data_IF_390671411404
#
_entry.id   IF_390671411404
#
_cell.length_a   1.000
_cell.length_b   1.000
_cell.length_c   1.000
_cell.angle_alpha   90.00
_cell.angle_beta   90.00
_cell.angle_gamma   90.00
#
_symmetry.space_group_name_H-M   'P 1'
#
loop_
_entity.id
_entity.type
_entity.pdbx_description
1 polymer ?
#
# COMPACT_ATOMS: atom_id res chain seq x y z
N UNK A 1 1.32 -28.73 0.13
CA UNK A 1 1.21 -28.90 1.69
C UNK A 1 0.19 -27.32 1.76
N UNK A 2 -1.06 -27.65 2.38
CA UNK A 2 -1.48 -26.34 3.02
C UNK A 2 -0.87 -25.76 3.58
N UNK A 3 -0.62 -24.21 3.66
CA UNK A 3 0.56 -23.75 4.52
C UNK A 3 0.67 -23.49 5.77
N UNK A 4 1.01 -24.02 6.77
CA UNK A 4 0.80 -23.53 8.34
C UNK A 4 0.39 -22.43 8.58
N UNK A 5 -0.18 -22.14 9.08
CA UNK A 5 -1.16 -20.54 9.24
C UNK A 5 -0.06 -19.51 9.62
N UNK A 6 0.77 -20.00 10.76
CA UNK A 6 1.25 -19.04 11.13
C UNK A 6 2.47 -18.70 10.28
N UNK A 7 3.32 -19.42 8.79
CA UNK A 7 4.34 -19.21 8.02
C UNK A 7 3.75 -19.16 6.70
N UNK A 8 4.32 -18.08 6.09
CA UNK A 8 4.49 -18.03 4.62
C UNK A 8 4.63 -19.05 3.84
N UNK A 9 4.31 -19.94 2.35
CA UNK A 9 4.76 -20.58 1.93
C UNK A 9 6.20 -19.95 1.28
N UNK A 10 6.96 -21.03 0.62
CA UNK A 10 7.99 -21.05 0.01
C UNK A 10 9.28 -21.21 0.79
N UNK A 11 10.74 -20.94 0.42
CA UNK A 11 11.78 -21.10 1.31
C UNK A 11 12.40 -20.24 2.01
N UNK A 12 11.46 -19.33 2.32
CA UNK A 12 12.16 -18.32 3.36
C UNK A 12 11.58 -17.94 4.80
N UNK A 13 10.18 -19.62 5.21
CA UNK A 13 10.11 -19.69 6.20
C UNK A 13 9.47 -18.32 7.02
N UNK A 14 9.04 -17.48 6.13
CA UNK A 14 8.69 -15.98 7.10
C UNK A 14 7.86 -16.30 7.70
N UNK A 15 7.92 -16.21 8.89
CA UNK A 15 6.62 -15.51 9.84
C UNK A 15 5.54 -15.03 9.90
N UNK A 16 4.38 -15.04 9.72
CA UNK A 16 3.12 -13.65 9.62
C UNK A 16 2.88 -13.07 11.00
N UNK A 17 3.18 -11.84 10.76
CA UNK A 17 3.21 -10.74 11.60
C UNK A 17 2.05 -10.09 12.20
N UNK A 18 1.04 -10.15 11.33
CA UNK A 18 -0.27 -9.46 11.02
C UNK A 18 -0.90 -10.07 12.43
N UNK A 19 -0.83 -11.23 12.73
CA UNK A 19 -1.75 -11.56 13.84
C UNK A 19 -1.05 -10.46 14.62
N UNK A 20 0.15 -11.02 15.46
CA UNK A 20 0.84 -10.73 16.42
C UNK A 20 0.83 -8.62 16.68
N UNK A 21 0.85 -8.02 15.23
CA UNK A 21 0.62 -6.64 15.73
C UNK A 21 -1.04 -6.88 15.96
N UNK A 22 -1.84 -7.32 15.63
CA UNK A 22 -3.19 -7.16 15.99
C UNK A 22 -3.37 -7.44 17.29
N UNK A 23 -2.91 -8.30 18.13
CA UNK A 23 -2.68 -8.48 19.31
C UNK A 23 -2.10 -7.04 20.07
N UNK A 24 -1.50 -6.64 19.55
CA UNK A 24 -0.47 -5.52 20.11
C UNK A 24 -0.79 -4.17 19.72
N UNK A 25 -1.50 -3.96 18.79
CA UNK A 25 -1.98 -2.77 18.58
C UNK A 25 -3.01 -2.10 19.11
N UNK A 26 -2.78 -1.02 20.02
CA UNK A 26 -4.16 -0.40 20.86
C UNK A 26 -3.67 1.25 20.11
N UNK A 27 -5.31 2.05 20.59
CA UNK A 27 -4.97 3.06 21.11
C UNK A 27 -4.22 3.87 21.81
N UNK A 28 -3.09 4.42 21.48
CA UNK A 28 -2.13 4.99 22.68
C UNK A 28 -2.16 6.91 22.61
N UNK A 29 -1.75 7.54 23.24
CA UNK A 29 -1.55 8.57 23.68
C UNK A 29 -0.28 8.86 22.34
N UNK A 30 0.40 8.13 22.38
CA UNK A 30 1.21 8.49 21.27
C UNK A 30 1.32 9.50 19.70
N UNK A 31 1.07 10.10 19.43
CA UNK A 31 0.83 10.38 17.93
C UNK A 31 1.46 9.64 17.08
N UNK A 32 2.39 9.08 16.90
CA UNK A 32 2.88 8.12 15.90
C UNK A 32 2.07 6.93 15.76
N UNK A 33 1.08 6.22 17.65
CA UNK A 33 0.85 4.78 17.28
C UNK A 33 -0.03 4.81 15.84
N UNK A 34 -0.53 5.38 15.40
CA UNK A 34 -1.41 5.44 14.16
C UNK A 34 -0.79 4.61 13.03
N UNK A 35 0.71 5.08 13.24
CA UNK A 35 1.91 4.50 12.21
C UNK A 35 1.14 2.61 12.00
N UNK A 36 1.16 2.23 13.81
CA UNK A 36 1.17 0.72 13.84
C UNK A 36 0.20 0.29 13.03
N UNK A 37 -1.26 0.76 12.94
CA UNK A 37 -2.44 0.36 12.39
C UNK A 37 -2.59 0.68 10.54
N UNK A 38 -1.97 1.49 10.02
CA UNK A 38 -1.49 1.88 8.97
C UNK A 38 -0.56 0.55 8.71
N UNK A 39 0.36 0.18 9.03
CA UNK A 39 1.06 -0.92 8.93
C UNK A 39 0.66 -2.48 8.99
N UNK A 40 -0.62 -2.66 9.98
CA UNK A 40 -1.23 -3.71 10.54
C UNK A 40 -1.97 -3.88 9.21
N UNK A 41 -2.72 -3.14 8.49
CA UNK A 41 -3.44 -2.89 6.96
C UNK A 41 -2.88 -3.87 6.32
N UNK A 42 -1.42 -2.58 6.15
CA UNK A 42 -0.69 -3.15 4.80
C UNK A 42 -0.24 -4.64 4.87
N UNK A 43 0.30 -4.78 5.93
CA UNK A 43 1.01 -6.42 6.31
C UNK A 43 0.08 -7.64 6.39
N UNK A 44 -1.21 -7.00 6.61
CA UNK A 44 -2.60 -8.33 6.24
C UNK A 44 -2.68 -8.66 5.34
N UNK A 45 -2.72 -7.26 4.28
CA UNK A 45 -3.11 -7.76 3.24
C UNK A 45 -1.94 -8.24 2.13
N UNK A 46 -0.82 -7.89 2.74
CA UNK A 46 0.40 -8.36 1.49
C UNK A 46 0.95 -9.69 1.86
N UNK A 47 0.31 -10.04 3.23
CA UNK A 47 0.61 -11.30 3.88
C UNK A 47 -0.36 -12.78 3.06
N UNK A 48 -1.80 -12.07 3.18
CA UNK A 48 -2.71 -12.75 2.16
C UNK A 48 -2.18 -12.85 0.69
N UNK A 49 -1.69 -11.48 0.18
CA UNK A 49 -1.51 -12.03 -1.53
C UNK A 49 0.46 -13.17 -1.40
N UNK A 50 1.07 -13.01 -0.18
CA UNK A 50 1.97 -13.64 -0.49
C UNK A 50 1.45 -15.42 0.30
N UNK A 51 0.71 -15.46 0.57
CA UNK A 51 0.03 -16.71 1.06
C UNK A 51 -0.75 -17.56 -0.52
N UNK A 52 -1.07 -16.50 -1.41
CA UNK A 52 -1.56 -17.00 -2.55
C UNK A 52 -3.01 -16.71 -2.60
N UNK A 53 -3.43 -15.97 -1.20
CA UNK A 53 -5.28 -15.85 -1.37
C UNK A 53 -5.43 -15.01 -2.16
N UNK A 54 -6.39 -14.75 -2.62
CA UNK A 54 -7.47 -13.59 -3.88
C UNK A 54 -7.13 -12.35 -3.10
N UNK A 55 -6.70 -11.70 -4.03
CA UNK A 55 -6.26 -10.30 -3.99
C UNK A 55 -6.32 -9.32 -5.13
N UNK A 56 -6.47 -7.98 -4.67
CA UNK A 56 -7.15 -6.96 -6.06
C UNK A 56 -5.87 -6.08 -6.25
N UNK A 57 -5.48 -6.40 -7.54
CA UNK A 57 -4.12 -5.52 -7.87
C UNK A 57 -4.74 -4.33 -7.70
N UNK A 58 -3.45 -2.85 -7.07
CA UNK A 58 -2.65 -1.89 -7.09
C UNK A 58 -1.88 -0.97 -6.88
N UNK A 59 -1.08 -1.39 -8.36
CA UNK A 59 -1.25 -1.46 -9.48
C UNK A 59 -1.28 -3.13 -9.78
N UNK A 60 -0.42 -3.78 -8.96
CA UNK A 60 -0.30 -5.40 -9.02
C UNK A 60 -0.20 -5.94 -7.56
N UNK A 61 -0.49 -7.32 -7.81
CA UNK A 61 -0.19 -7.86 -6.49
C UNK A 61 0.56 -7.69 -5.42
N UNK A 62 2.28 -7.08 -6.32
CA UNK A 62 3.10 -6.69 -5.19
C UNK A 62 3.00 -5.86 -4.78
N UNK A 63 2.43 -4.92 -4.95
CA UNK A 63 1.89 -3.23 -4.50
C UNK A 63 -0.19 -3.32 -3.75
N UNK A 64 -0.74 -4.49 -3.71
CA UNK A 64 -2.26 -4.96 -3.71
C UNK A 64 -2.34 -4.17 -2.67
N UNK A 65 -1.37 -3.77 -0.97
CA UNK A 65 -1.84 -3.30 -0.05
C UNK A 65 -2.09 -2.13 0.17
N UNK A 66 -1.16 -1.01 -0.32
CA UNK A 66 -1.00 0.05 -0.58
C UNK A 66 -2.36 0.92 -0.43
N UNK A 67 -3.38 0.93 -1.64
CA UNK A 67 -4.60 1.75 -1.91
C UNK A 67 -5.19 1.26 -0.50
N UNK A 68 -5.69 -0.14 -0.34
CA UNK A 68 -7.10 -0.43 0.90
C UNK A 68 -6.23 -0.13 2.05
N UNK A 69 -4.92 -0.03 2.62
CA UNK A 69 -4.13 0.09 3.48
C UNK A 69 -5.01 2.03 4.34
N UNK A 70 -4.50 2.71 3.07
CA UNK A 70 -4.97 4.31 3.20
C UNK A 70 -6.27 4.27 3.78
N UNK A 71 -7.32 3.46 2.55
CA UNK A 71 -9.22 3.48 2.71
C UNK A 71 -9.07 2.90 3.92
N UNK A 72 -8.69 1.97 4.80
CA UNK A 72 -8.30 1.73 6.05
C UNK A 72 -8.40 2.58 7.38
N UNK A 73 -7.38 3.14 6.49
CA UNK A 73 -6.97 4.25 7.71
C UNK A 73 -8.52 5.24 7.89
N UNK A 74 -8.71 5.81 6.20
CA UNK A 74 -9.63 6.60 6.40
C UNK A 74 -10.85 6.43 7.04
N UNK A 75 -11.48 4.92 6.73
CA UNK A 75 -11.96 4.89 7.07
C UNK A 75 -12.68 4.57 8.93
N UNK A 76 -11.35 3.94 9.51
CA UNK A 76 -11.22 3.68 10.74
C UNK A 76 -11.14 4.39 11.90
N UNK A 77 -9.88 5.43 10.92
CA UNK A 77 -9.24 6.85 11.62
C UNK A 77 -9.80 8.33 11.67
N UNK A 78 -10.36 8.08 10.48
CA UNK A 78 -10.97 9.61 10.03
C UNK A 78 -12.81 9.68 10.05
N UNK A 79 -12.73 11.21 10.20
CA UNK A 79 -14.62 11.20 10.46
C UNK A 79 -15.15 11.30 8.48
N UNK A 80 -15.83 10.95 8.21
CA UNK A 80 -16.47 11.43 6.96
C UNK A 80 -16.26 10.81 5.78
N UNK A 81 -15.58 9.25 5.96
CA UNK A 81 -15.24 8.40 4.91
C UNK A 81 -16.75 7.90 4.32
N UNK A 82 -17.45 8.44 3.37
CA UNK A 82 -18.63 7.46 3.13
C UNK A 82 -18.04 6.92 2.04
N UNK A 83 -19.06 6.04 1.26
CA UNK A 83 -19.42 5.28 -0.14
C UNK A 83 -19.46 6.32 -1.17
N UNK A 84 -19.14 7.23 -0.66
CA UNK A 84 -19.24 8.36 -2.17
C UNK A 84 -17.57 8.54 -2.15
N UNK A 85 -16.86 8.73 -1.06
CA UNK A 85 -15.82 9.15 -0.69
C UNK A 85 -14.99 8.02 -0.95
N UNK A 86 -15.34 7.10 -1.36
CA UNK A 86 -14.52 6.01 -1.59
C UNK A 86 -14.46 5.70 -2.65
N UNK A 87 -15.65 6.00 -3.65
CA UNK A 87 -15.32 5.88 -5.10
C UNK A 87 -14.90 7.49 -5.60
N UNK A 88 -14.77 8.47 -5.55
CA UNK A 88 -13.85 9.44 -5.25
C UNK A 88 -12.71 9.28 -5.27
N UNK A 89 -12.27 8.54 -4.01
CA UNK A 89 -10.63 7.75 -3.85
C UNK A 89 -10.13 7.15 -4.87
N UNK A 90 -11.12 5.91 -4.97
CA UNK A 90 -10.74 4.68 -5.88
C UNK A 90 -10.49 5.49 -7.71
N UNK A 91 -11.69 6.63 -7.99
CA UNK A 91 -11.44 7.28 -8.86
C UNK A 91 -10.18 8.29 -9.43
N UNK A 92 -10.31 9.41 -8.41
CA UNK A 92 -8.76 9.97 -8.24
C UNK A 92 -7.31 9.19 -8.52
N UNK A 93 -7.35 8.10 -7.92
CA UNK A 93 -6.30 6.92 -7.85
C UNK A 93 -6.08 6.38 -8.98
N UNK A 94 -7.46 5.86 -9.52
CA UNK A 94 -7.18 5.02 -10.85
C UNK A 94 -6.49 6.21 -11.98
N UNK A 95 -7.28 7.74 -12.04
CA UNK A 95 -6.55 8.69 -12.61
C UNK A 95 -4.59 8.79 -12.94
N UNK A 96 -4.20 9.23 -11.81
CA UNK A 96 -2.49 8.83 -11.58
C UNK A 96 -2.41 7.77 -11.77
N UNK A 97 -2.82 6.52 -12.05
CA UNK A 97 -2.23 5.49 -12.00
C UNK A 97 -2.18 5.53 -13.37
N UNK A 98 -3.50 6.12 -14.32
CA UNK A 98 -3.18 6.10 -15.07
C UNK A 98 -2.23 6.91 -16.28
N UNK A 99 -1.58 8.17 -15.68
CA UNK A 99 -0.47 8.55 -16.07
C UNK A 99 0.79 7.75 -15.98
N UNK A 100 0.88 7.03 -15.31
CA UNK A 100 2.04 6.39 -15.12
C UNK A 100 1.78 5.05 -16.03
N UNK A 101 0.77 4.42 -16.79
CA UNK A 101 0.82 3.35 -17.45
C UNK A 101 0.99 3.96 -18.94
N UNK A 102 0.59 5.27 -19.26
CA UNK A 102 0.62 5.91 -20.16
C UNK A 102 1.97 6.27 -20.56
N UNK A 103 3.09 7.18 -19.84
CA UNK A 103 4.07 7.75 -20.05
C UNK A 103 5.53 6.60 -19.22
N UNK A 104 5.16 5.42 -18.97
CA UNK A 104 6.13 4.77 -18.22
C UNK A 104 5.46 3.31 -18.35
N UNK A 105 5.97 2.30 -17.66
CA UNK A 105 5.63 1.13 -16.38
C UNK A 105 4.65 1.11 -15.42
N UNK A 106 4.49 0.27 -15.02
CA UNK A 106 3.77 -0.58 -14.02
C UNK A 106 4.09 -1.88 -13.52
N UNK A 107 5.02 -2.11 -14.30
CA UNK A 107 5.97 -3.73 -14.58
C UNK A 107 6.87 -3.21 -13.36
N UNK A 108 6.98 -3.97 -12.08
CA UNK A 108 8.21 -3.86 -11.40
C UNK A 108 9.18 -5.05 -12.05
N UNK A 109 8.76 -5.59 -12.87
CA UNK A 109 9.85 -6.51 -14.03
C UNK A 109 10.65 -5.48 -14.58
N UNK A 110 10.18 -4.61 -15.35
CA UNK A 110 10.21 -3.76 -16.29
C UNK A 110 11.04 -2.23 -15.92
N UNK A 111 10.33 -1.58 -14.72
CA UNK A 111 10.71 -0.27 -13.89
C UNK A 111 11.14 0.04 -12.77
N UNK A 112 11.29 -1.64 -12.42
CA UNK A 112 11.52 -1.48 -10.37
C UNK A 112 10.73 -1.43 -9.89
N UNK A 113 10.74 -1.59 -8.53
CA UNK A 113 9.27 -1.85 -7.54
C UNK A 113 8.72 0.07 -7.22
N UNK A 114 9.31 0.82 -7.65
CA UNK A 114 9.06 2.13 -7.87
C UNK A 114 7.84 2.20 -9.13
N UNK A 115 7.47 1.30 -9.92
CA UNK A 115 7.03 1.45 -10.92
C UNK A 115 5.34 0.61 -10.32
N UNK A 116 5.85 0.16 -8.97
CA UNK A 116 4.43 -0.76 -8.35
C UNK A 116 3.80 -0.16 -7.11
N UNK A 117 5.06 -0.36 -6.02
CA UNK A 117 5.06 0.25 -4.65
C UNK A 117 4.76 2.11 -4.86
N UNK A 118 5.96 2.73 -5.74
CA UNK A 118 5.85 3.97 -6.20
C UNK A 118 4.62 4.45 -6.59
N UNK A 119 4.22 3.86 -7.79
CA UNK A 119 2.96 3.72 -8.26
C UNK A 119 1.46 4.21 -7.36
N UNK A 120 1.70 2.66 -6.50
CA UNK A 120 0.19 2.60 -6.00
C UNK A 120 0.43 3.85 -4.59
N UNK A 121 1.35 4.17 -3.81
CA UNK A 121 2.06 5.48 -2.94
C UNK A 121 1.23 6.75 -3.59
N UNK A 122 1.49 6.83 -5.18
CA UNK A 122 1.19 8.14 -5.45
C UNK A 122 -0.33 8.07 -5.96
N UNK A 123 -0.45 6.99 -6.04
CA UNK A 123 -2.04 7.18 -6.30
C UNK A 123 -3.04 7.23 -4.96
N UNK A 124 -2.51 6.30 -4.05
CA UNK A 124 -3.35 6.82 -2.91
C UNK A 124 -3.04 8.56 -2.51
N UNK A 125 -1.74 8.48 -2.30
CA UNK A 125 -1.70 10.10 -1.68
C UNK A 125 -2.66 11.01 -2.63
N UNK A 126 -2.69 11.32 -3.89
CA UNK A 126 -3.05 11.80 -4.62
C UNK A 126 -4.90 11.85 -3.86
N UNK A 127 -5.34 10.77 -4.08
CA UNK A 127 -7.01 10.07 -3.81
C UNK A 127 -6.97 10.53 -2.39
N UNK A 128 -6.08 9.92 -1.09
CA UNK A 128 -6.44 10.93 -0.23
C UNK A 128 -6.55 12.47 -0.11
N UNK A 129 -5.61 13.03 -0.72
CA UNK A 129 -5.78 14.36 -1.16
C UNK A 129 -6.90 14.83 -1.37
N UNK A 130 -7.62 14.57 -2.58
CA UNK A 130 -8.92 14.62 -3.07
C UNK A 130 -10.00 14.46 -2.02
N UNK A 131 -10.09 13.45 -1.53
CA UNK A 131 -11.39 13.33 -0.52
C UNK A 131 -11.48 14.36 0.76
N UNK A 132 -10.04 14.80 0.97
CA UNK A 132 -9.49 15.73 2.08
C UNK A 132 -10.10 17.05 1.41
N UNK A 133 -10.55 17.56 0.50
CA UNK A 133 -11.21 18.77 -0.19
C UNK A 133 -9.80 19.12 -1.15
N UNK A 134 -8.79 18.87 -1.43
CA UNK A 134 -7.45 18.86 -2.09
C UNK A 134 -8.25 20.03 -3.39
N UNK A 135 -7.53 20.53 -4.10
CA UNK A 135 -7.99 20.74 -5.15
C UNK A 135 -6.58 20.05 -6.57
N UNK A 136 -6.76 19.86 -7.82
CA UNK A 136 -5.69 18.74 -8.32
C UNK A 136 -4.65 19.48 -8.42
N UNK A 137 -4.13 20.72 -8.12
CA UNK A 137 -2.79 20.70 -8.07
C UNK A 137 -2.37 20.42 -6.93
N UNK A 138 -3.05 20.24 -6.01
CA UNK A 138 -2.47 20.21 -4.46
C UNK A 138 -2.33 17.92 -4.39
N UNK A 139 -3.70 17.48 -5.27
CA UNK A 139 -3.47 16.26 -5.41
C UNK A 139 -2.48 16.09 -6.32
N UNK A 140 -2.05 16.54 -7.14
CA UNK A 140 -0.76 16.30 -8.21
C UNK A 140 0.29 16.73 -7.34
N UNK A 141 0.60 17.12 -6.50
CA UNK A 141 1.84 17.49 -5.50
C UNK A 141 1.64 16.59 -4.55
N UNK A 142 0.87 15.78 -3.81
CA UNK A 142 0.85 14.88 -3.21
C UNK A 142 1.25 13.47 -4.16
N UNK A 143 0.45 13.46 -5.06
CA UNK A 143 1.42 11.91 -6.14
C UNK A 143 2.97 12.24 -6.56
N UNK A 144 2.99 13.56 -6.84
CA UNK A 144 4.56 13.61 -6.89
C UNK A 144 5.46 13.35 -5.59
N UNK A 145 5.41 13.87 -4.80
CA UNK A 145 6.10 13.51 -3.87
C UNK A 145 6.43 12.18 -3.21
N UNK A 146 4.94 11.49 -3.60
CA UNK A 146 4.97 9.76 -3.03
C UNK A 146 5.55 8.88 -3.82
N UNK A 147 5.44 9.59 -5.39
CA UNK A 147 6.30 9.13 -6.20
C UNK A 147 7.88 9.31 -5.81
N UNK A 148 8.42 10.95 -5.53
CA UNK A 148 9.72 11.14 -5.29
C UNK A 148 10.18 10.38 -4.83
N UNK A 149 9.67 9.95 -3.21
CA UNK A 149 10.13 9.14 -2.06
C UNK A 149 10.02 7.40 -2.39
N UNK A 150 10.45 7.25 -3.69
CA UNK A 150 10.31 6.38 -4.68
C UNK A 150 11.51 5.73 -5.05
N UNK A 151 11.73 6.67 -6.10
CA UNK A 151 12.34 7.18 -7.46
C UNK A 151 13.51 5.94 -6.93
N UNK A 152 14.34 5.48 -7.91
CA UNK A 152 15.39 4.41 -8.06
C UNK A 152 15.25 3.38 -7.42
N UNK A 153 14.01 2.65 -6.63
CA UNK A 153 13.45 1.79 -5.71
C UNK A 153 13.39 0.08 -7.12
N UNK A 154 14.54 -0.40 -6.73
CA UNK A 154 14.64 -1.63 -7.75
C UNK A 154 13.52 -2.90 -7.40
N UNK A 155 13.55 -3.54 -8.31
CA UNK A 155 12.73 -4.92 -8.20
C UNK A 155 13.92 -5.97 -7.81
N UNK A 156 14.49 -6.46 -6.81
CA UNK A 156 14.92 -7.49 -6.47
C UNK A 156 14.68 -8.19 -5.33
N UNK A 157 13.52 -8.85 -5.21
CA UNK A 157 13.10 -10.01 -3.85
C UNK A 157 13.80 -11.08 -3.58
N UNK A 158 14.23 -11.09 -2.31
CA UNK A 158 14.68 -12.30 -1.53
C UNK A 158 14.08 -13.28 -2.67
N UNK A 159 14.80 -14.46 -2.58
CA UNK A 159 14.50 -15.83 -3.74
C UNK A 159 13.35 -15.27 -4.78
N UNK A 160 13.46 -14.33 -4.66
CA UNK A 160 12.19 -14.25 -6.31
C UNK A 160 10.77 -14.06 -5.59
N UNK A 161 10.62 -14.04 -4.17
CA UNK A 161 9.19 -14.06 -3.48
C UNK A 161 8.57 -12.81 -3.17
N UNK A 162 7.16 -12.91 -3.76
CA UNK A 162 6.69 -11.66 -2.92
C UNK A 162 6.22 -11.25 -1.86
N UNK A 163 7.65 -11.56 -0.62
CA UNK A 163 7.56 -11.38 0.38
C UNK A 163 8.39 -10.35 1.13
N UNK A 164 9.62 -10.77 0.87
CA UNK A 164 11.02 -9.78 1.24
C UNK A 164 11.90 -9.06 -0.18
N UNK A 165 11.37 -7.44 -0.08
CA UNK A 165 11.04 -6.58 0.99
C UNK A 165 9.63 -6.05 0.85
N UNK A 166 9.23 -7.01 -0.19
CA UNK A 166 7.12 -6.73 -0.60
C UNK A 166 6.56 -6.45 0.71
N UNK A 167 6.52 -6.87 1.63
CA UNK A 167 5.45 -7.15 2.71
C UNK A 167 5.74 -5.19 3.06
N UNK A 168 6.64 -5.19 3.23
CA UNK A 168 7.33 -4.08 4.35
C UNK A 168 7.43 -2.49 3.55
N UNK A 169 7.73 -2.56 2.25
CA UNK A 169 7.36 -1.98 1.18
C UNK A 169 5.78 -1.43 1.14
N UNK A 170 5.01 -2.20 1.18
CA UNK A 170 3.72 -2.36 1.31
C UNK A 170 3.21 -1.29 2.32
N UNK A 171 3.74 -1.30 3.54
CA UNK A 171 3.45 -0.75 4.95
C UNK A 171 3.84 0.35 4.75
N UNK A 172 5.64 0.76 4.60
CA UNK A 172 6.22 2.02 3.74
C UNK A 172 5.43 2.75 2.97
N UNK A 173 4.78 2.09 2.03
CA UNK A 173 4.48 2.91 0.93
C UNK A 173 3.05 4.11 1.75
N UNK A 174 2.34 2.52 2.00
CA UNK A 174 0.57 3.40 2.86
C UNK A 174 0.98 4.88 3.68
N UNK A 175 2.33 4.60 4.36
CA UNK A 175 2.51 5.42 5.52
C UNK A 175 3.02 7.06 4.63
N UNK A 176 3.97 6.50 3.54
CA UNK A 176 4.71 7.59 2.51
C UNK A 176 3.23 8.22 2.15
N UNK A 177 2.27 7.82 1.76
CA UNK A 177 1.23 8.25 1.13
C UNK A 177 -0.11 8.81 2.11
N UNK A 178 0.57 8.70 3.43
CA UNK A 178 -0.68 9.27 4.45
C UNK A 178 0.17 10.80 5.02
N UNK A 179 1.50 10.74 4.95
CA UNK A 179 2.76 11.56 5.77
C UNK A 179 2.85 13.30 4.55
#
# INVERSE_FOLDING_TARGET
THPNEDYLPGKLHLKRRAKGLKERVAMTADPMGIIDFISLYAIAIAEENASGAKVVTAPTNGACAVIPAVMLYLKNHTIGFSDEKAIEFLLTAMLIGSFYKKNASISGAEAGCQAEIGSASSMAAAAMATVLGANAFKACNAAEMAMEHHLGLTCDPVAGLVQIPCIERNAFGAIKAIS
#
